data_IF_148829093568
#
_entry.id   IF_148829093568
#
_cell.length_a   1.000
_cell.length_b   1.000
_cell.length_c   1.000
_cell.angle_alpha   90.00
_cell.angle_beta   90.00
_cell.angle_gamma   90.00
#
_symmetry.space_group_name_H-M   'P 1'
#
loop_
_entity.id
_entity.type
_entity.pdbx_description
1 polymer ?
#
# COMPACT_ATOMS: atom_id res chain seq x y z
N UNK A 1 -23.03 -8.13 -11.96
CA UNK A 1 -22.65 -6.74 -11.48
C UNK A 1 -23.95 -6.39 -10.20
N UNK A 2 -23.84 -6.70 -8.93
CA UNK A 2 -24.60 -6.78 -7.81
C UNK A 2 -24.38 -4.70 -7.77
N UNK A 3 -25.40 -4.29 -7.52
CA UNK A 3 -25.92 -2.86 -7.47
C UNK A 3 -24.90 -1.91 -6.43
N UNK A 4 -24.12 -2.58 -5.30
CA UNK A 4 -23.22 -2.28 -4.34
C UNK A 4 -21.90 -1.81 -5.14
N UNK A 5 -21.24 -2.92 -5.73
CA UNK A 5 -19.99 -2.41 -6.50
C UNK A 5 -20.31 -1.25 -7.72
N UNK A 6 -21.27 -1.61 -8.08
CA UNK A 6 -21.43 0.20 -9.22
C UNK A 6 -21.38 1.91 -8.40
N UNK A 7 -22.16 1.29 -7.27
CA UNK A 7 -21.99 2.60 -6.60
C UNK A 7 -20.86 2.99 -5.66
N UNK A 8 -20.47 2.09 -5.45
CA UNK A 8 -18.94 1.91 -5.11
C UNK A 8 -17.69 2.83 -5.92
N UNK A 9 -17.88 2.06 -7.74
CA UNK A 9 -17.06 2.59 -8.29
C UNK A 9 -17.50 3.85 -9.05
N UNK A 10 -18.83 4.73 -9.08
CA UNK A 10 -19.13 5.70 -8.83
C UNK A 10 -18.65 6.91 -8.15
N UNK A 11 -19.10 6.64 -6.95
CA UNK A 11 -18.48 7.00 -5.80
C UNK A 11 -17.13 7.12 -5.77
N UNK A 12 -16.07 6.69 -5.84
CA UNK A 12 -14.76 6.41 -6.22
C UNK A 12 -14.56 7.50 -7.17
N UNK A 13 -14.98 7.46 -8.54
CA UNK A 13 -14.40 7.97 -9.32
C UNK A 13 -14.92 9.59 -9.14
N UNK A 14 -16.30 9.73 -8.19
CA UNK A 14 -16.26 11.34 -7.97
C UNK A 14 -15.28 11.50 -7.22
N UNK A 15 -15.02 11.13 -6.25
CA UNK A 15 -13.77 11.34 -5.18
C UNK A 15 -12.72 12.01 -5.66
N UNK A 16 -11.84 10.85 -6.86
CA UNK A 16 -10.74 11.07 -7.16
C UNK A 16 -10.65 11.72 -8.38
N UNK A 17 -11.66 12.51 -9.23
CA UNK A 17 -11.96 13.66 -9.75
C UNK A 17 -12.43 14.99 -9.03
N UNK A 18 -12.81 14.62 -8.20
CA UNK A 18 -12.90 15.83 -7.43
C UNK A 18 -11.92 16.88 -7.09
N UNK A 19 -12.27 18.33 -7.36
CA UNK A 19 -11.20 19.18 -7.45
C UNK A 19 -10.49 19.50 -5.61
N UNK A 20 -11.36 18.99 -4.50
CA UNK A 20 -11.30 19.02 -3.23
C UNK A 20 -12.01 17.93 -2.37
N UNK A 21 -10.80 16.87 -1.94
CA UNK A 21 -11.17 15.94 -1.05
C UNK A 21 -12.21 16.43 0.01
N UNK A 22 -13.45 15.64 0.09
CA UNK A 22 -14.55 15.71 0.74
C UNK A 22 -14.49 14.65 1.81
N UNK A 23 -14.39 15.14 3.15
CA UNK A 23 -14.51 13.86 4.18
C UNK A 23 -15.92 13.56 4.02
N UNK A 24 -17.09 14.21 3.76
CA UNK A 24 -18.34 13.40 4.03
C UNK A 24 -18.51 12.52 3.14
N UNK A 25 -17.83 12.61 1.47
CA UNK A 25 -17.59 11.64 0.57
C UNK A 25 -16.72 10.44 0.43
N UNK A 26 -15.75 10.85 1.72
CA UNK A 26 -14.63 9.64 1.84
C UNK A 26 -15.26 9.09 2.94
N UNK A 27 -16.08 9.32 3.87
CA UNK A 27 -16.70 8.49 5.24
C UNK A 27 -17.76 7.61 4.48
N UNK A 28 -18.82 8.16 3.25
CA UNK A 28 -19.75 7.46 2.82
C UNK A 28 -19.01 6.19 1.55
N UNK A 29 -17.58 6.23 0.90
CA UNK A 29 -17.01 5.68 0.40
C UNK A 29 -16.19 4.36 1.27
N UNK A 30 -16.08 4.42 2.26
CA UNK A 30 -15.45 3.77 3.78
C UNK A 30 -16.45 2.92 4.01
N UNK A 31 -17.79 3.85 4.50
CA UNK A 31 -18.33 2.57 4.59
C UNK A 31 -19.50 1.63 3.52
N UNK A 32 -19.55 2.00 2.68
CA UNK A 32 -20.02 1.13 0.96
C UNK A 32 -18.97 0.07 1.17
N UNK A 33 -17.65 0.51 1.34
CA UNK A 33 -16.69 -1.03 0.92
C UNK A 33 -16.61 -1.66 2.79
N UNK A 34 -16.70 -1.23 3.51
CA UNK A 34 -16.97 -2.09 4.82
C UNK A 34 -18.40 -2.70 4.86
N UNK A 35 -19.26 -2.57 4.48
CA UNK A 35 -20.35 -3.00 3.90
C UNK A 35 -20.50 -4.52 2.69
N UNK A 36 -19.18 -4.30 1.73
CA UNK A 36 -19.01 -5.27 0.81
C UNK A 36 -17.65 -6.04 0.65
N UNK A 37 -17.27 -6.07 1.63
CA UNK A 37 -15.88 -6.86 1.72
C UNK A 37 -16.16 -8.36 1.70
N UNK A 38 -17.24 -8.94 1.32
CA UNK A 38 -17.27 -10.09 0.94
C UNK A 38 -16.87 -10.12 -0.62
N UNK A 39 -16.65 -9.02 -1.25
CA UNK A 39 -16.34 -9.28 -2.74
C UNK A 39 -14.99 -8.41 -3.08
N UNK A 40 -14.20 -8.52 -1.91
CA UNK A 40 -13.16 -7.75 -1.57
C UNK A 40 -11.89 -7.83 -2.80
N UNK A 41 -12.04 -9.21 -3.58
CA UNK A 41 -11.04 -9.22 -4.57
C UNK A 41 -11.65 -7.63 -5.68
N UNK A 42 -12.90 -8.41 -6.08
CA UNK A 42 -13.46 -7.13 -7.29
C UNK A 42 -13.47 -5.19 -6.82
N UNK A 43 -13.37 -5.31 -5.44
CA UNK A 43 -13.02 -4.01 -5.24
C UNK A 43 -11.92 -3.41 -5.03
N UNK A 44 -10.51 -4.18 -4.90
CA UNK A 44 -9.60 -4.03 -4.56
C UNK A 44 -9.03 -4.27 -6.19
N UNK A 45 -9.38 -4.54 -6.90
CA UNK A 45 -8.95 -4.38 -8.64
C UNK A 45 -9.77 -3.49 -9.15
N UNK A 46 -10.94 -3.26 -9.12
CA UNK A 46 -11.63 -2.11 -9.59
C UNK A 46 -10.51 -0.59 -8.78
N UNK A 47 -10.41 -0.38 -7.40
CA UNK A 47 -9.67 0.37 -6.83
C UNK A 47 -8.68 0.88 -7.43
N UNK A 48 -7.64 -0.14 -7.88
CA UNK A 48 -6.44 -0.20 -8.20
C UNK A 48 -6.04 -0.14 -9.65
N UNK A 49 -7.29 -0.77 -10.76
CA UNK A 49 -7.69 -0.16 -12.22
C UNK A 49 -7.71 1.41 -12.32
N UNK A 50 -8.49 1.95 -10.93
CA UNK A 50 -8.64 3.33 -11.53
C UNK A 50 -8.03 3.99 -10.96
N UNK A 51 -6.57 3.77 -9.80
CA UNK A 51 -5.26 4.41 -9.81
C UNK A 51 -4.65 5.01 -10.93
N UNK A 52 -4.14 3.35 -11.39
CA UNK A 52 -3.52 3.42 -13.07
C UNK A 52 -3.97 4.16 -14.12
N UNK A 53 -5.24 4.57 -14.44
CA UNK A 53 -5.76 5.38 -15.23
C UNK A 53 -6.08 6.68 -15.05
N UNK A 54 -5.63 7.14 -13.68
CA UNK A 54 -5.55 8.45 -13.20
C UNK A 54 -4.20 9.11 -13.43
N UNK A 55 -4.37 10.54 -13.48
CA UNK A 55 -3.48 12.07 -14.03
C UNK A 55 -2.73 12.03 -12.83
N UNK A 56 -1.82 12.37 -12.36
CA UNK A 56 -0.72 12.91 -10.99
C UNK A 56 -1.32 13.42 -10.06
N UNK A 57 -2.27 14.46 -10.44
CA UNK A 57 -3.26 14.91 -9.56
C UNK A 57 -4.07 14.35 -8.47
N UNK A 58 -4.97 13.59 -9.80
CA UNK A 58 -5.70 12.52 -8.89
C UNK A 58 -5.14 11.37 -8.06
N UNK A 59 -3.92 10.85 -8.51
CA UNK A 59 -3.42 10.04 -8.25
C UNK A 59 -3.30 10.24 -6.48
N UNK A 60 -3.12 11.49 -5.98
CA UNK A 60 -3.21 12.38 -4.84
C UNK A 60 -4.21 11.70 -3.84
N UNK A 61 -5.45 11.93 -4.59
CA UNK A 61 -6.75 11.98 -4.19
C UNK A 61 -7.09 10.55 -3.87
N UNK A 62 -6.71 9.47 -5.06
CA UNK A 62 -7.01 8.09 -4.76
C UNK A 62 -6.18 7.50 -3.60
N UNK A 63 -4.59 7.97 -3.46
CA UNK A 63 -3.52 8.07 -2.10
C UNK A 63 -4.24 8.19 -0.90
N UNK A 64 -5.48 8.71 -0.76
CA UNK A 64 -6.15 9.50 0.45
C UNK A 64 -7.38 8.47 0.41
N UNK A 65 -7.62 7.66 -0.11
CA UNK A 65 -8.78 6.68 -0.41
C UNK A 65 -8.34 5.64 0.11
N UNK A 66 -7.13 4.93 -0.21
CA UNK A 66 -6.58 3.94 -0.06
C UNK A 66 -6.16 3.70 1.79
N UNK A 67 -5.10 4.62 2.13
CA UNK A 67 -5.14 4.88 3.20
C UNK A 67 -6.42 5.17 4.16
N UNK A 68 -7.39 6.09 4.12
CA UNK A 68 -8.56 6.08 4.47
C UNK A 68 -9.27 4.17 4.30
N UNK A 69 -9.49 3.56 3.95
CA UNK A 69 -9.83 1.95 3.73
C UNK A 69 -8.78 1.26 4.43
N UNK A 70 -7.55 1.16 4.19
CA UNK A 70 -6.88 0.18 4.92
C UNK A 70 -6.60 0.78 6.15
N UNK A 71 -6.93 1.87 7.02
CA UNK A 71 -7.02 2.11 8.33
C UNK A 71 -8.55 1.54 8.48
N UNK A 72 -9.43 2.22 7.84
CA UNK A 72 -11.07 1.60 8.53
C UNK A 72 -11.16 -0.46 8.79
N UNK A 73 -10.84 -1.30 7.47
CA UNK A 73 -10.36 -2.36 7.15
C UNK A 73 -9.16 -3.04 8.67
N UNK A 74 -8.56 -2.01 8.69
CA UNK A 74 -7.32 -2.25 9.77
C UNK A 74 -7.88 -2.27 11.39
N UNK A 75 -9.11 -1.05 11.36
CA UNK A 75 -9.60 -0.70 12.98
C UNK A 75 -10.98 -2.05 13.00
N UNK A 76 -11.76 -2.30 11.51
CA UNK A 76 -12.57 -3.58 11.94
C UNK A 76 -12.12 -5.05 12.41
N UNK A 77 -10.70 -4.84 11.65
CA UNK A 77 -9.85 -6.53 11.89
C UNK A 77 -9.80 -6.42 13.53
N UNK A 78 -9.14 -5.32 13.97
CA UNK A 78 -8.52 -5.19 15.43
C UNK A 78 -9.70 -5.25 16.42
N UNK A 79 -11.00 -4.50 16.34
CA UNK A 79 -12.40 -4.65 16.31
C UNK A 79 -12.72 -6.23 16.59
N UNK A 80 -12.61 -6.66 15.46
CA UNK A 80 -13.79 -7.93 15.48
C UNK A 80 -12.94 -8.93 15.95
N UNK A 81 -11.45 -8.91 16.15
CA UNK A 81 -10.57 -10.07 15.77
C UNK A 81 -10.58 -11.06 14.61
N UNK A 82 -10.95 -10.30 13.75
CA UNK A 82 -11.16 -11.49 12.34
C UNK A 82 -9.66 -11.66 12.48
N UNK A 83 -9.62 -13.06 12.06
CA UNK A 83 -8.37 -13.71 11.56
C UNK A 83 -8.55 -13.88 9.74
N UNK A 84 -7.85 -13.81 8.76
CA UNK A 84 -8.13 -14.34 7.56
C UNK A 84 -8.59 -15.82 7.36
N UNK A 85 -9.93 -16.07 6.82
CA UNK A 85 -10.42 -17.74 6.76
C UNK A 85 -9.90 -18.10 5.69
N UNK A 86 -9.63 -19.18 6.41
CA UNK A 86 -8.53 -20.35 5.57
C UNK A 86 -9.27 -20.51 4.12
N UNK A 87 -10.80 -20.34 3.79
CA UNK A 87 -11.02 -20.27 2.43
C UNK A 87 -10.87 -18.96 2.07
N UNK A 88 -9.88 -19.05 0.57
CA UNK A 88 -10.12 -17.71 -0.33
C UNK A 88 -10.94 -17.16 -0.50
N UNK A 89 -12.48 -17.74 -0.77
CA UNK A 89 -13.63 -17.69 -1.52
C UNK A 89 -14.34 -16.44 -0.90
N UNK A 90 -14.30 -16.97 0.53
CA UNK A 90 -15.15 -15.74 1.62
C UNK A 90 -14.23 -14.47 2.15
N UNK A 91 -14.56 -13.21 1.14
CA UNK A 91 -13.96 -12.09 2.02
C UNK A 91 -14.04 -11.46 2.92
N UNK A 92 -12.89 -11.25 3.81
CA UNK A 92 -13.15 -10.63 5.00
C UNK A 92 -12.01 -9.35 4.91
N UNK A 93 -12.42 -8.54 6.08
CA UNK A 93 -11.33 -7.35 6.05
C UNK A 93 -9.90 -7.87 6.73
N UNK A 94 -9.87 -9.60 6.65
CA UNK A 94 -8.65 -9.80 6.72
C UNK A 94 -7.88 -10.13 6.01
N UNK A 95 -8.63 -10.59 4.59
CA UNK A 95 -8.29 -10.95 2.85
C UNK A 95 -8.13 -10.06 2.35
N UNK A 96 -8.89 -9.03 2.72
CA UNK A 96 -8.40 -7.72 2.24
C UNK A 96 -7.44 -6.84 2.42
N UNK A 97 -6.84 -6.96 3.47
CA UNK A 97 -5.33 -6.66 3.86
C UNK A 97 -4.79 -7.02 3.15
N UNK A 98 -4.36 -8.11 3.53
CA UNK A 98 -3.47 -9.56 2.56
C UNK A 98 -3.54 -9.09 0.89
N UNK A 99 -5.03 -8.45 0.36
CA UNK A 99 -5.10 -8.10 -1.16
C UNK A 99 -4.09 -6.82 -1.22
N UNK A 100 -4.67 -5.84 -0.13
CA UNK A 100 -4.24 -4.41 -0.01
C UNK A 100 -2.52 -4.09 -0.67
N UNK A 101 -1.61 -5.70 0.87
CA UNK A 101 -0.79 -5.27 0.77
C UNK A 101 0.30 -6.14 -1.08
N UNK A 102 -0.48 -7.14 -1.15
CA UNK A 102 0.19 -7.45 -2.75
C UNK A 102 0.05 -6.40 -3.91
N UNK A 103 -1.00 -5.55 -3.76
CA UNK A 103 -1.28 -4.14 -4.89
C UNK A 103 -0.33 -3.21 -4.20
N UNK A 104 0.18 -3.24 -3.15
CA UNK A 104 0.82 -1.51 -2.34
C UNK A 104 2.10 -1.19 -3.19
N UNK A 105 2.75 -2.72 -3.31
CA UNK A 105 4.40 -2.20 -4.32
C UNK A 105 4.06 -1.71 -5.18
N UNK A 106 3.59 -1.99 -5.98
CA UNK A 106 3.04 -1.65 -7.41
C UNK A 106 2.19 -0.46 -7.70
N UNK A 107 1.29 -0.08 -6.69
CA UNK A 107 0.82 1.43 -6.57
C UNK A 107 1.97 2.27 -6.34
N UNK A 108 2.74 1.80 -5.60
CA UNK A 108 3.84 2.87 -4.51
C UNK A 108 4.72 2.91 -5.82
N UNK A 109 5.42 2.48 -6.60
CA UNK A 109 6.13 2.35 -7.57
C UNK A 109 5.45 3.33 -8.93
N UNK A 110 4.30 3.68 -9.28
CA UNK A 110 3.62 3.53 -10.09
C UNK A 110 3.53 5.42 -9.61
N UNK A 111 3.22 5.89 -8.01
CA UNK A 111 3.66 7.05 -7.34
C UNK A 111 5.04 7.73 -8.05
N UNK A 112 5.90 6.83 -7.05
CA UNK A 112 7.25 6.67 -7.27
C UNK A 112 8.12 7.46 -8.77
N UNK A 113 7.79 6.94 -9.85
CA UNK A 113 8.00 6.79 -10.87
C UNK A 113 7.52 8.20 -11.97
N UNK A 114 6.06 8.89 -11.15
CA UNK A 114 5.35 9.78 -11.20
C UNK A 114 6.90 11.34 -11.01
N UNK A 115 7.24 12.03 -11.73
CA UNK A 115 7.81 13.07 -11.45
C UNK A 115 7.09 14.32 -10.50
N UNK A 116 6.23 14.29 -10.10
CA UNK A 116 5.71 15.03 -9.37
C UNK A 116 6.28 15.44 -7.82
N UNK A 117 6.67 16.27 -7.36
CA UNK A 117 7.40 16.52 -6.08
C UNK A 117 6.09 16.44 -5.18
N UNK A 118 5.35 17.10 -4.80
CA UNK A 118 4.11 16.87 -4.93
C UNK A 118 3.36 15.52 -4.03
N UNK A 119 3.42 15.10 -5.08
CA UNK A 119 3.14 13.20 -4.97
C UNK A 119 3.89 12.97 -3.92
N UNK A 120 4.92 13.36 -4.22
CA UNK A 120 6.24 12.27 -3.06
C UNK A 120 6.40 12.98 -2.22
N UNK A 121 5.99 14.24 -1.75
CA UNK A 121 5.31 14.59 -0.22
C UNK A 121 4.34 14.26 0.42
N UNK A 122 3.24 13.97 -0.01
CA UNK A 122 2.50 13.60 0.32
C UNK A 122 2.05 12.14 0.73
N UNK A 123 2.49 11.53 -0.15
CA UNK A 123 3.26 10.12 -0.04
C UNK A 123 4.42 9.73 1.24
N UNK A 124 5.09 11.07 1.16
CA UNK A 124 5.80 10.78 3.05
C UNK A 124 4.95 10.93 3.89
N UNK A 125 4.34 11.89 3.22
CA UNK A 125 2.54 12.13 4.65
C UNK A 125 2.26 10.54 5.36
N UNK A 126 1.50 10.16 3.95
CA UNK A 126 0.67 9.12 4.17
C UNK A 126 1.78 7.73 5.14
N UNK A 127 2.79 7.74 4.76
CA UNK A 127 3.71 6.53 5.33
C UNK A 127 3.87 6.99 6.38
N UNK A 128 3.86 7.93 7.04
CA UNK A 128 3.90 8.52 8.41
C UNK A 128 2.69 8.31 9.51
N UNK A 129 1.89 8.54 8.53
CA UNK A 129 0.31 8.17 8.97
C UNK A 129 0.12 6.37 8.91
N UNK A 130 0.82 5.62 8.26
CA UNK A 130 0.71 4.56 8.21
C UNK A 130 1.40 3.50 9.22
N UNK A 131 2.51 4.28 9.68
CA UNK A 131 3.66 4.24 10.61
C UNK A 131 3.24 4.52 11.98
N UNK A 132 2.45 5.47 12.22
CA UNK A 132 1.65 5.74 13.33
C UNK A 132 0.52 5.32 13.98
N UNK A 133 -0.43 5.06 13.11
CA UNK A 133 -1.31 4.03 12.61
C UNK A 133 -1.08 2.43 13.12
N UNK A 134 0.09 2.21 13.06
CA UNK A 134 0.40 0.69 12.64
C UNK A 134 -0.44 -0.16 11.80
N UNK A 135 -0.68 0.55 10.92
CA UNK A 135 -1.88 -0.28 9.87
C UNK A 135 -0.81 -1.38 9.16
N UNK A 136 -0.11 -0.88 8.91
CA UNK A 136 0.76 -2.42 8.18
C UNK A 136 1.81 -2.76 9.22
N UNK A 137 2.54 -3.85 8.85
CA UNK A 137 3.15 -4.75 9.24
C UNK A 137 5.21 -3.39 9.16
N UNK A 138 5.86 -3.27 9.84
CA UNK A 138 7.10 -2.75 9.74
C UNK A 138 7.89 -3.08 8.69
N UNK A 139 8.13 -4.37 8.34
CA UNK A 139 8.58 -4.76 7.12
C UNK A 139 8.21 -4.33 5.56
N UNK A 140 7.02 -4.07 5.12
CA UNK A 140 6.21 -3.35 4.77
C UNK A 140 6.28 -1.55 4.24
N UNK A 141 6.53 -1.00 5.51
CA UNK A 141 6.85 0.14 5.85
C UNK A 141 8.54 0.63 5.46
N UNK A 142 8.98 -0.71 6.04
CA UNK A 142 10.39 -0.01 5.56
C UNK A 142 11.06 -0.10 4.33
N UNK A 143 10.23 -1.19 3.54
CA UNK A 143 10.50 -1.28 1.40
C UNK A 143 9.80 -0.48 1.01
N UNK A 144 8.84 0.63 1.56
CA UNK A 144 8.24 1.58 0.89
C UNK A 144 8.98 2.28 1.03
N UNK A 145 9.75 3.00 2.59
CA UNK A 145 10.80 3.96 2.64
C UNK A 145 12.37 4.06 2.04
N UNK A 146 12.34 2.46 1.63
CA UNK A 146 13.32 2.41 1.14
C UNK A 146 13.25 2.48 -0.58
N UNK A 147 12.05 2.31 -0.92
CA UNK A 147 12.00 2.64 -2.63
C UNK A 147 11.36 4.27 -2.54
N UNK A 148 11.04 4.60 -2.05
CA UNK A 148 10.51 6.55 -2.30
C UNK A 148 12.51 7.18 -2.00
N UNK A 149 13.18 6.36 -0.81
CA UNK A 149 14.46 7.22 -0.98
C UNK A 149 15.22 6.67 -2.13
N UNK A 150 15.02 5.01 -2.71
CA UNK A 150 15.32 4.78 -4.26
C UNK A 150 15.20 5.80 -5.74
N UNK A 151 14.19 6.55 -5.26
CA UNK A 151 13.37 7.27 -6.53
C UNK A 151 14.01 8.40 -6.43
N UNK A 152 14.23 8.85 -5.33
CA UNK A 152 15.04 10.15 -5.18
C UNK A 152 17.08 9.79 -5.48
N UNK A 153 17.01 9.18 -5.10
CA UNK A 153 18.53 8.65 -5.43
C UNK A 153 18.68 7.83 -7.33
N UNK A 154 17.37 8.20 -8.06
CA UNK A 154 17.20 7.72 -9.55
C UNK A 154 17.59 8.27 -10.35
N UNK A 155 18.16 9.57 -9.82
CA UNK A 155 19.02 10.99 -10.44
C UNK A 155 20.49 10.21 -10.19
N UNK A 156 21.00 9.35 -10.04
CA UNK A 156 22.41 9.21 -9.47
C UNK A 156 22.67 7.87 -9.37
N UNK A 157 21.68 6.79 -10.36
CA UNK A 157 21.76 5.32 -9.89
C UNK A 157 22.28 4.61 -11.59
N UNK A 158 22.62 5.35 -12.44
CA UNK A 158 23.52 4.81 -13.43
C UNK A 158 25.20 4.55 -13.13
N UNK A 159 25.18 4.97 -11.60
CA UNK A 159 26.67 5.02 -11.22
C UNK A 159 26.59 3.55 -10.32
N UNK A 160 25.75 3.04 -9.72
CA UNK A 160 26.14 1.95 -8.71
C UNK A 160 25.50 1.01 -9.03
N UNK A 161 25.74 -0.08 -10.16
CA UNK A 161 25.33 -1.23 -10.69
C UNK A 161 25.74 -2.28 -10.30
N UNK A 162 26.75 -1.88 -9.59
CA UNK A 162 28.21 -3.02 -9.41
C UNK A 162 28.66 -3.54 -8.22
N UNK A 163 27.80 -3.03 -7.09
CA UNK A 163 28.50 -3.36 -5.59
C UNK A 163 26.46 -3.10 -4.67
N UNK A 164 26.55 -4.32 -4.63
CA UNK A 164 27.20 -6.05 -3.92
C UNK A 164 25.87 -7.22 -4.51
N UNK A 165 26.28 -7.85 -5.37
CA UNK A 165 26.23 -9.15 -5.53
C UNK A 165 26.49 -9.53 -3.75
N UNK A 166 25.82 -10.46 -3.31
CA UNK A 166 25.88 -11.89 -2.19
C UNK A 166 25.87 -10.71 -0.90
N UNK A 167 24.64 -11.01 0.63
CA UNK A 167 24.61 -11.67 1.08
C UNK A 167 23.54 -12.70 1.51
N UNK A 168 23.71 -14.05 0.71
CA UNK A 168 23.02 -14.60 1.45
C UNK A 168 23.26 -14.99 3.23
N UNK A 169 22.17 -15.93 3.35
CA UNK A 169 22.13 -16.16 4.96
C UNK A 169 23.11 -16.76 5.35
N UNK A 170 24.13 -16.96 5.71
CA UNK A 170 24.74 -17.96 6.52
C UNK A 170 25.12 -17.51 8.15
N UNK A 171 24.07 -18.68 8.54
CA UNK A 171 24.61 -18.67 10.00
C UNK A 171 26.17 -18.66 10.47
N UNK A 172 26.20 -17.68 11.87
CA UNK A 172 27.60 -18.24 12.43
C UNK A 172 27.21 -19.21 13.90
N UNK A 173 28.25 -20.77 13.02
CA UNK A 173 28.22 -21.84 14.57
C UNK A 173 28.96 -22.41 13.84
N UNK A 174 30.30 -22.11 13.74
CA UNK A 174 31.60 -22.69 14.61
C UNK A 174 32.81 -21.89 14.37
N UNK A 175 33.07 -21.58 15.76
CA UNK A 175 34.64 -21.60 16.19
C UNK A 175 35.40 -22.57 15.44
N UNK A 176 36.56 -22.06 15.23
CA UNK A 176 37.91 -22.31 15.28
C UNK A 176 38.72 -21.75 15.32
N UNK A 177 39.63 -20.77 16.35
CA UNK A 177 41.09 -20.55 16.17
C UNK A 177 42.03 -21.52 15.74
N UNK A 178 43.20 -21.50 15.03
CA UNK A 178 44.55 -21.94 15.38
C UNK A 178 45.37 -21.26 14.41
N UNK A 179 46.08 -20.29 14.70
CA UNK A 179 47.55 -20.05 14.39
C UNK A 179 48.42 -19.89 13.26
N UNK A 180 48.69 -18.89 13.11
CA UNK A 180 49.67 -18.70 12.65
C UNK A 180 50.49 -17.11 13.39
N UNK A 181 52.04 -17.94 13.72
CA UNK A 181 53.04 -16.88 13.95
C UNK A 181 54.19 -17.48 13.89
N UNK A 182 55.14 -17.42 13.74
CA UNK A 182 56.77 -17.69 13.40
C UNK A 182 57.03 -19.05 13.25
#
# INVERSE_FOLDING_TARGET
>A
MTYHEQTFESTLKDVVNAKRLSASKMNKLTEIALRDMQNDTQMVSTLFRTHKTLSSAAKVNSLYVFDALARAARNQVNKHRLTPPSDPTQGNCATFMVKIEGILDSLWQDLLTTRDETLKEKSKKILDIWVKNNTFPSAVLERLSQQLENSAKGAYRILYLSAECSFRSCNPSHFAFSKCLL
#
